data_IF_825983600257
#
_entry.id   IF_825983600257
#
_cell.length_a   1.000
_cell.length_b   1.000
_cell.length_c   1.000
_cell.angle_alpha   90.00
_cell.angle_beta   90.00
_cell.angle_gamma   90.00
#
_symmetry.space_group_name_H-M   'P 1'
#
loop_
_entity.id
_entity.type
_entity.pdbx_description
1 polymer ?
#
# COMPACT_ATOMS: atom_id res chain seq x y z
N UNK A 1 5.37 -10.47 -9.40
CA UNK A 1 5.31 -11.60 -10.19
C UNK A 1 5.36 -11.39 -11.80
N UNK A 2 4.16 -11.27 -11.91
CA UNK A 2 3.98 -11.22 -13.12
C UNK A 2 5.19 -10.68 -14.11
N UNK A 3 5.31 -8.76 -13.85
CA UNK A 3 6.62 -8.66 -14.50
C UNK A 3 8.23 -9.11 -13.96
N UNK A 4 8.16 -10.09 -12.79
CA UNK A 4 9.46 -10.39 -12.77
C UNK A 4 9.40 -11.89 -13.89
N UNK A 5 7.87 -12.88 -14.23
CA UNK A 5 8.15 -13.44 -15.23
C UNK A 5 7.87 -13.07 -17.01
N UNK A 6 7.96 -11.70 -16.89
CA UNK A 6 7.91 -11.66 -18.57
C UNK A 6 9.32 -10.90 -19.19
N UNK A 7 9.98 -10.33 -17.83
CA UNK A 7 11.05 -9.69 -18.31
C UNK A 7 12.52 -10.03 -17.86
N UNK A 8 12.40 -10.70 -16.71
CA UNK A 8 13.31 -11.38 -16.04
C UNK A 8 14.46 -12.18 -17.46
N UNK A 9 15.85 -12.04 -17.49
CA UNK A 9 16.66 -12.27 -18.68
C UNK A 9 16.58 -14.29 -18.24
N UNK A 10 16.56 -14.66 -19.09
CA UNK A 10 16.79 -16.82 -19.08
C UNK A 10 17.69 -16.90 -18.41
N UNK A 11 18.73 -16.18 -17.72
CA UNK A 11 19.75 -16.27 -16.25
C UNK A 11 19.31 -15.75 -15.13
N UNK A 12 17.98 -15.22 -14.90
CA UNK A 12 17.70 -14.45 -13.48
C UNK A 12 16.95 -15.90 -13.32
N UNK A 13 17.12 -16.85 -12.30
CA UNK A 13 16.51 -17.03 -11.19
C UNK A 13 15.94 -16.67 -10.12
N UNK A 14 14.87 -16.26 -9.95
CA UNK A 14 14.17 -15.51 -9.10
C UNK A 14 13.39 -16.57 -8.04
N UNK A 15 13.31 -16.14 -6.72
CA UNK A 15 12.24 -16.88 -5.47
C UNK A 15 11.43 -15.88 -5.00
N UNK A 16 10.14 -16.17 -4.79
CA UNK A 16 8.93 -15.48 -4.45
C UNK A 16 8.52 -16.15 -3.28
N UNK A 17 8.08 -15.11 -1.94
CA UNK A 17 7.91 -15.87 -0.73
C UNK A 17 7.01 -14.79 0.13
N UNK A 18 5.14 -15.46 0.06
CA UNK A 18 4.74 -14.76 1.20
C UNK A 18 5.34 -14.87 2.57
N UNK A 19 4.96 -13.69 3.51
CA UNK A 19 5.17 -14.05 5.34
C UNK A 19 5.14 -15.11 5.41
N UNK A 20 3.89 -16.00 5.40
CA UNK A 20 3.30 -17.20 5.79
C UNK A 20 4.49 -18.64 5.97
N UNK A 21 4.90 -18.09 4.28
CA UNK A 21 5.88 -18.85 3.33
C UNK A 21 7.33 -19.37 4.24
N UNK A 22 7.51 -18.08 5.05
CA UNK A 22 8.74 -17.71 5.27
C UNK A 22 9.28 -19.18 6.60
N UNK A 23 10.29 -19.32 6.53
CA UNK A 23 11.01 -20.42 7.54
C UNK A 23 12.59 -19.73 7.34
N UNK A 24 12.69 -20.14 8.69
CA UNK A 24 14.70 -19.38 8.95
C UNK A 24 15.13 -20.78 7.66
N UNK A 25 14.71 -22.14 8.08
CA UNK A 25 15.41 -23.36 7.24
C UNK A 25 15.18 -22.74 5.76
N UNK A 26 14.49 -22.45 5.44
CA UNK A 26 13.91 -22.18 3.82
C UNK A 26 14.20 -20.95 3.22
N UNK A 27 14.57 -19.64 3.94
CA UNK A 27 15.72 -19.29 3.97
C UNK A 27 16.87 -18.94 3.50
N UNK A 28 17.44 -19.82 4.44
CA UNK A 28 19.07 -20.70 4.39
C UNK A 28 19.43 -21.49 3.11
N UNK A 29 18.07 -22.09 2.99
CA UNK A 29 18.52 -22.84 1.79
C UNK A 29 18.51 -21.83 0.18
N UNK A 30 17.82 -21.17 0.14
CA UNK A 30 17.44 -19.92 -1.01
C UNK A 30 19.45 -19.49 -0.42
N UNK A 31 19.76 -18.93 0.39
CA UNK A 31 20.71 -18.42 0.12
C UNK A 31 21.75 -19.13 -0.25
N UNK A 32 21.92 -20.25 0.28
CA UNK A 32 23.13 -20.89 -0.64
C UNK A 32 22.71 -21.46 -2.23
N UNK A 33 21.81 -21.28 -2.02
CA UNK A 33 21.63 -21.72 -3.67
C UNK A 33 22.00 -20.65 -4.65
N UNK A 34 23.18 -21.16 -5.29
CA UNK A 34 24.20 -20.13 -6.51
C UNK A 34 22.87 -19.66 -7.70
N UNK A 35 21.82 -20.31 -7.93
CA UNK A 35 21.20 -20.17 -9.46
C UNK A 35 20.50 -19.15 -8.90
N UNK A 36 20.21 -18.72 -7.43
CA UNK A 36 19.02 -18.04 -7.40
C UNK A 36 19.67 -16.55 -7.31
N UNK A 37 19.46 -15.64 -7.84
CA UNK A 37 19.69 -13.88 -8.32
C UNK A 37 18.73 -13.17 -7.39
N UNK A 38 17.36 -13.38 -7.63
CA UNK A 38 16.44 -12.77 -7.08
C UNK A 38 15.73 -13.09 -5.74
N UNK A 39 15.79 -12.85 -5.04
CA UNK A 39 14.39 -12.96 -3.33
C UNK A 39 13.33 -12.05 -3.43
N UNK A 40 12.15 -11.97 -3.48
CA UNK A 40 11.29 -11.37 -2.99
C UNK A 40 10.51 -11.86 -1.83
N UNK A 41 10.30 -11.13 -1.18
CA UNK A 41 9.57 -11.13 0.25
C UNK A 41 8.56 -10.47 0.39
N UNK A 42 7.26 -10.87 0.69
CA UNK A 42 5.78 -10.10 0.86
C UNK A 42 5.45 -10.22 1.63
N UNK A 43 4.36 -9.39 2.01
CA UNK A 43 3.85 -9.27 3.26
C UNK A 43 4.18 -8.95 4.28
N UNK A 44 5.55 -8.69 4.39
CA UNK A 44 6.67 -8.84 5.70
C UNK A 44 5.80 -8.10 7.20
N UNK A 45 4.58 -7.46 6.99
CA UNK A 45 4.22 -6.93 8.12
C UNK A 45 3.09 -7.95 9.22
N UNK A 46 3.43 -9.29 8.26
CA UNK A 46 2.78 -10.44 9.13
C UNK A 46 3.68 -11.38 9.71
N UNK A 47 5.07 -10.97 9.54
CA UNK A 47 5.92 -11.25 10.32
C UNK A 47 6.06 -11.52 11.92
N UNK A 48 5.17 -10.12 12.08
CA UNK A 48 5.27 -9.85 13.88
C UNK A 48 4.63 -10.92 14.53
N UNK A 49 3.09 -11.22 14.16
CA UNK A 49 2.54 -12.67 14.65
C UNK A 49 3.12 -13.86 14.49
N UNK A 50 4.32 -14.32 13.87
CA UNK A 50 4.80 -15.60 13.40
C UNK A 50 5.74 -16.05 14.83
N UNK A 51 5.54 -17.40 14.76
CA UNK A 51 6.23 -18.13 16.24
C UNK A 51 8.35 -18.17 15.88
N UNK A 52 8.84 -18.15 14.94
CA UNK A 52 9.92 -18.14 14.49
C UNK A 52 10.36 -16.61 13.90
N UNK A 53 9.46 -15.34 14.00
CA UNK A 53 9.90 -14.28 13.87
C UNK A 53 11.04 -13.66 13.55
N UNK A 54 11.45 -13.61 15.45
CA UNK A 54 13.40 -12.54 15.40
C UNK A 54 14.37 -13.74 14.65
N UNK A 55 13.84 -15.01 14.40
CA UNK A 55 15.12 -16.22 13.83
C UNK A 55 14.68 -15.85 11.96
N UNK A 56 13.49 -15.71 11.64
CA UNK A 56 13.03 -15.49 10.21
C UNK A 56 13.95 -13.58 10.09
N UNK A 57 13.49 -12.84 10.72
CA UNK A 57 13.89 -11.59 10.97
C UNK A 57 15.66 -11.26 10.54
N UNK A 58 16.13 -12.27 11.50
CA UNK A 58 17.63 -12.22 11.90
C UNK A 58 18.40 -12.63 10.57
N UNK A 59 17.53 -13.82 10.09
CA UNK A 59 17.94 -14.42 8.45
C UNK A 59 17.82 -13.59 7.27
N UNK A 60 17.04 -13.00 7.42
CA UNK A 60 16.56 -12.09 6.46
C UNK A 60 17.87 -10.21 6.37
N UNK A 61 18.26 -10.28 7.71
CA UNK A 61 19.09 -8.94 7.74
C UNK A 61 20.89 -9.73 7.18
N UNK A 62 20.37 -10.87 7.63
CA UNK A 62 21.93 -11.81 7.29
C UNK A 62 22.08 -11.88 5.57
N UNK A 63 21.05 -12.76 4.91
CA UNK A 63 21.03 -12.47 3.72
C UNK A 63 21.72 -10.38 2.86
N UNK A 64 20.57 -9.92 3.44
CA UNK A 64 21.06 -8.19 2.89
C UNK A 64 22.41 -8.12 3.20
N UNK A 65 23.10 -8.44 4.60
CA UNK A 65 24.36 -7.91 4.49
C UNK A 65 25.61 -8.74 3.82
N UNK A 66 24.82 -10.14 3.43
CA UNK A 66 25.82 -10.73 2.90
C UNK A 66 25.84 -10.39 1.36
N UNK A 67 24.91 -9.69 0.51
CA UNK A 67 24.91 -8.72 -0.73
C UNK A 67 24.75 -9.71 -2.08
N UNK A 68 24.88 -11.00 -1.97
CA UNK A 68 25.10 -11.57 -2.98
C UNK A 68 23.33 -11.46 -3.97
N UNK A 69 22.20 -11.81 -3.16
CA UNK A 69 20.69 -11.45 -3.72
C UNK A 69 20.40 -10.05 -3.78
N UNK A 70 20.14 -10.24 -4.84
CA UNK A 70 18.82 -9.10 -5.29
C UNK A 70 17.78 -9.22 -4.08
N UNK A 71 17.83 -8.11 -3.02
CA UNK A 71 16.00 -8.25 -2.38
C UNK A 71 15.34 -7.63 -2.20
N UNK A 72 13.98 -7.85 -2.57
CA UNK A 72 13.13 -7.52 -2.67
C UNK A 72 11.84 -7.09 -1.90
N UNK A 73 11.76 -6.33 -0.63
CA UNK A 73 11.16 -6.38 0.49
C UNK A 73 9.39 -5.93 0.19
N UNK A 74 8.39 -6.32 0.51
CA UNK A 74 7.31 -5.85 0.32
C UNK A 74 6.45 -5.58 1.40
N UNK A 75 5.75 -4.74 1.87
CA UNK A 75 5.12 -4.42 3.38
C UNK A 75 3.92 -3.38 3.04
N UNK A 76 2.92 -3.44 3.82
CA UNK A 76 1.89 -2.78 3.70
C UNK A 76 2.01 -1.65 4.50
N UNK A 77 2.73 -1.38 5.78
CA UNK A 77 3.42 -0.26 6.29
C UNK A 77 4.22 0.25 6.39
N UNK A 78 5.07 0.62 7.59
CA UNK A 78 6.40 1.23 7.15
C UNK A 78 7.01 0.87 7.46
N UNK A 79 8.60 0.94 7.08
CA UNK A 79 9.74 0.01 7.00
C UNK A 79 10.14 -0.30 8.60
N UNK A 80 10.07 -1.83 8.39
CA UNK A 80 10.17 -2.39 10.17
C UNK A 80 11.35 -1.95 10.67
N UNK A 81 10.77 -1.64 11.87
CA UNK A 81 11.77 -0.70 12.84
C UNK A 81 13.63 -2.15 12.93
N UNK A 82 13.15 -3.33 12.36
CA UNK A 82 14.57 -4.61 12.76
C UNK A 82 15.36 -3.99 11.67
N UNK A 83 14.87 -3.09 10.25
CA UNK A 83 15.21 -3.41 9.04
C UNK A 83 16.37 -1.84 9.19
N UNK A 84 16.33 -1.04 10.11
CA UNK A 84 17.14 0.42 10.29
C UNK A 84 18.84 0.13 10.12
N UNK A 85 19.30 -1.18 11.41
CA UNK A 85 20.54 -1.05 11.38
C UNK A 85 20.75 -1.71 10.60
N UNK A 86 20.57 -2.71 9.73
CA UNK A 86 20.72 -2.89 8.39
C UNK A 86 20.81 -1.75 7.50
N UNK A 87 19.90 -0.94 7.42
CA UNK A 87 19.80 0.04 6.51
C UNK A 87 20.97 1.27 6.91
N UNK A 88 21.32 0.99 7.86
CA UNK A 88 22.62 2.10 8.36
C UNK A 88 23.80 1.19 7.89
N UNK A 89 23.65 0.06 7.51
CA UNK A 89 25.22 -0.56 6.92
C UNK A 89 25.40 -0.81 5.34
N UNK A 90 24.44 -1.10 4.75
CA UNK A 90 23.75 -0.99 3.67
C UNK A 90 22.61 -0.25 3.08
N UNK A 91 23.13 0.01 1.55
CA UNK A 91 21.58 1.07 0.83
C UNK A 91 21.00 0.50 0.25
N UNK A 92 19.78 0.38 1.13
CA UNK A 92 18.54 0.16 1.09
C UNK A 92 17.91 1.27 -0.01
N UNK A 93 17.70 0.97 -1.03
CA UNK A 93 16.64 2.24 -1.57
C UNK A 93 14.83 1.87 -1.27
N UNK A 94 14.33 2.70 -0.40
CA UNK A 94 12.93 2.25 -0.02
C UNK A 94 12.26 3.51 -1.00
N UNK A 95 11.11 2.30 -1.55
CA UNK A 95 9.75 3.16 -2.54
C UNK A 95 8.38 2.83 -1.73
N UNK A 96 8.09 4.34 -1.61
CA UNK A 96 6.97 4.90 -1.01
C UNK A 96 6.19 4.39 -1.43
N UNK A 97 4.83 4.53 -0.75
CA UNK A 97 3.72 4.66 -1.63
C UNK A 97 3.27 5.43 -2.77
N UNK A 98 3.92 7.04 -2.20
CA UNK A 98 3.52 7.98 -3.16
C UNK A 98 4.78 8.02 -4.69
N UNK A 99 5.48 7.60 -4.61
CA UNK A 99 6.45 7.06 -5.48
C UNK A 99 6.02 6.17 -6.39
N UNK A 100 4.14 5.48 -6.11
CA UNK A 100 3.89 3.99 -6.63
C UNK A 100 2.69 4.94 -7.35
N UNK A 101 2.23 6.08 -6.83
CA UNK A 101 0.96 6.65 -7.46
C UNK A 101 1.60 7.24 -9.08
N UNK A 102 0.12 7.20 -9.79
CA UNK A 102 0.46 7.31 -11.07
C UNK A 102 -0.12 8.67 -11.23
N UNK A 103 0.76 9.77 -11.92
CA UNK A 103 0.70 11.10 -12.49
C UNK A 103 -0.56 10.87 -13.81
N UNK A 104 -1.34 12.01 -14.00
CA UNK A 104 -2.20 12.29 -15.12
C UNK A 104 -1.95 11.50 -16.03
N UNK A 105 -0.73 11.65 -16.94
CA UNK A 105 -0.16 11.31 -18.06
C UNK A 105 0.34 9.77 -18.16
N UNK A 106 0.75 8.97 -17.31
CA UNK A 106 0.86 7.60 -16.45
C UNK A 106 -0.78 7.05 -16.39
N UNK A 107 -1.40 7.64 -15.62
CA UNK A 107 -2.94 7.01 -16.00
C UNK A 107 -4.03 7.34 -17.54
N UNK A 108 -3.57 8.55 -18.18
CA UNK A 108 -3.72 8.45 -19.51
C UNK A 108 -3.48 7.07 -19.98
N UNK A 109 -1.78 7.19 -20.33
CA UNK A 109 -1.24 5.95 -20.58
C UNK A 109 -1.76 4.54 -20.84
N UNK A 110 -1.85 4.29 -19.31
CA UNK A 110 -2.79 3.06 -18.96
C UNK A 110 -3.92 3.24 -19.41
N UNK A 111 -4.97 3.82 -19.87
CA UNK A 111 -6.21 3.82 -20.08
C UNK A 111 -6.17 3.87 -21.51
N UNK A 112 -5.37 4.41 -22.30
CA UNK A 112 -5.02 4.13 -23.71
C UNK A 112 -4.69 2.55 -24.23
N UNK A 113 -3.82 2.22 -23.14
CA UNK A 113 -2.99 0.79 -23.48
C UNK A 113 -4.60 -0.57 -23.12
N UNK A 114 -5.00 0.23 -22.16
CA UNK A 114 -6.75 -1.04 -22.20
C UNK A 114 -7.56 -0.51 -23.12
N UNK A 115 -7.23 0.09 -24.35
CA UNK A 115 -8.10 0.14 -25.39
C UNK A 115 -9.14 1.21 -24.66
N UNK A 116 -9.07 2.04 -24.40
CA UNK A 116 -10.42 3.22 -23.28
C UNK A 116 -9.32 4.61 -23.99
N UNK A 117 -10.17 5.39 -24.88
CA UNK A 117 -10.20 6.53 -25.12
C UNK A 117 -10.90 7.73 -23.71
N UNK A 118 -10.09 8.27 -23.10
CA UNK A 118 -10.87 8.76 -22.03
C UNK A 118 -10.69 10.30 -22.52
N UNK A 119 -11.62 10.97 -22.29
CA UNK A 119 -11.63 12.81 -22.65
C UNK A 119 -10.89 13.16 -21.32
N UNK A 120 -10.62 14.24 -21.69
CA UNK A 120 -9.77 15.25 -21.03
C UNK A 120 -10.67 15.28 -19.64
N UNK A 121 -11.84 15.71 -19.97
CA UNK A 121 -12.77 15.77 -18.46
C UNK A 121 -12.62 14.74 -17.60
N UNK A 122 -13.01 13.45 -17.89
CA UNK A 122 -13.36 12.14 -17.49
C UNK A 122 -11.83 11.75 -16.61
N UNK A 123 -11.05 12.35 -17.82
CA UNK A 123 -9.69 11.37 -16.81
C UNK A 123 -9.26 12.48 -15.43
N UNK A 124 -9.48 13.83 -15.23
CA UNK A 124 -9.11 14.73 -14.58
C UNK A 124 -10.47 14.46 -13.23
N UNK A 125 -11.63 13.74 -13.73
CA UNK A 125 -12.35 12.97 -12.39
C UNK A 125 -11.66 11.58 -12.07
N UNK A 126 -11.18 11.07 -12.76
CA UNK A 126 -10.61 10.12 -12.20
C UNK A 126 -9.39 9.85 -11.56
N UNK A 127 -8.66 11.08 -11.90
CA UNK A 127 -7.47 11.26 -10.96
C UNK A 127 -8.15 11.50 -9.92
N UNK A 128 -8.47 13.20 -9.88
CA UNK A 128 -9.06 13.22 -8.74
C UNK A 128 -9.82 12.87 -7.62
N UNK A 129 -10.16 11.21 -7.96
CA UNK A 129 -10.95 10.54 -7.53
C UNK A 129 -9.77 9.34 -6.54
N UNK A 130 -9.35 9.46 -8.20
CA UNK A 130 -8.47 7.83 -7.55
C UNK A 130 -7.19 8.02 -6.90
N UNK A 131 -6.65 9.68 -6.60
CA UNK A 131 -5.14 10.69 -6.19
C UNK A 131 -4.10 9.51 -6.85
N UNK A 132 -4.20 8.76 -8.17
CA UNK A 132 -3.15 7.90 -9.07
C UNK A 132 -3.11 6.84 -8.19
N UNK A 133 -3.63 6.59 -6.96
CA UNK A 133 -3.73 4.82 -6.13
C UNK A 133 -4.03 4.14 -7.48
N UNK A 134 -2.53 3.18 -7.75
CA UNK A 134 -2.79 1.67 -8.87
C UNK A 134 -4.25 0.83 -8.75
N UNK A 135 -4.40 0.47 -7.43
CA UNK A 135 -5.77 -0.07 -7.05
C UNK A 135 -6.69 0.34 -7.90
N UNK A 136 -7.23 1.68 -7.45
CA UNK A 136 -8.19 2.25 -7.81
C UNK A 136 -8.74 1.93 -9.05
N UNK A 137 -7.30 2.70 -9.28
CA UNK A 137 -7.28 2.95 -11.00
C UNK A 137 -8.08 1.84 -12.13
N UNK A 138 -7.37 0.51 -11.54
CA UNK A 138 -7.48 -1.23 -12.11
C UNK A 138 -9.02 -0.90 -11.62
N UNK A 139 -9.83 -0.42 -10.32
CA UNK A 139 -11.49 -1.15 -10.46
C UNK A 139 -11.45 -0.12 -11.53
N UNK A 140 -11.67 1.21 -12.03
CA UNK A 140 -12.23 1.89 -13.09
C UNK A 140 -11.71 1.09 -13.89
N UNK A 141 -10.87 0.68 -14.43
CA UNK A 141 -10.45 0.35 -15.86
C UNK A 141 -11.61 -1.33 -15.62
N UNK A 142 -11.80 -2.13 -14.70
CA UNK A 142 -12.69 -3.27 -15.16
C UNK A 142 -13.85 -2.47 -14.83
N UNK A 143 -14.06 -1.59 -14.07
CA UNK A 143 -15.94 -1.27 -14.23
C UNK A 143 -16.24 -0.51 -15.80
N UNK A 144 -15.94 0.28 -16.31
CA UNK A 144 -15.69 0.36 -17.45
C UNK A 144 -15.31 -0.71 -18.53
N UNK A 145 -14.75 -1.85 -18.42
CA UNK A 145 -14.98 -2.47 -19.02
C UNK A 145 -15.94 -3.55 -19.53
N UNK A 146 -16.49 -3.48 -18.27
CA UNK A 146 -17.57 -4.37 -18.06
C UNK A 146 -18.94 -3.72 -18.87
N UNK A 147 -18.72 -2.37 -19.33
CA UNK A 147 -19.78 -1.89 -19.97
C UNK A 147 -18.75 -2.29 -21.15
N UNK A 148 -20.22 -2.74 -22.30
CA UNK A 148 -20.14 -3.27 -23.73
C UNK A 148 -19.40 -2.38 -24.74
N UNK A 149 -18.47 -1.33 -23.98
CA UNK A 149 -18.26 -0.32 -24.93
C UNK A 149 -16.94 -0.53 -25.50
N UNK A 150 -15.98 -1.66 -25.60
CA UNK A 150 -14.82 -2.17 -25.71
C UNK A 150 -14.65 -2.26 -27.19
N UNK A 151 -16.06 -2.37 -28.23
CA UNK A 151 -15.81 -2.87 -29.42
C UNK A 151 -15.93 -1.91 -30.15
N UNK A 152 -16.30 -0.52 -29.98
CA UNK A 152 -16.13 0.49 -30.99
C UNK A 152 -15.38 1.76 -31.27
N UNK A 153 -14.33 1.34 -30.44
CA UNK A 153 -13.76 3.04 -30.41
C UNK A 153 -14.18 4.15 -29.98
N UNK A 154 -15.52 4.07 -29.23
CA UNK A 154 -16.71 5.05 -29.06
C UNK A 154 -15.73 5.85 -27.36
N UNK A 155 -16.56 7.32 -27.40
CA UNK A 155 -15.09 7.95 -26.40
C UNK A 155 -16.71 7.12 -25.44
N UNK A 156 -15.88 7.13 -24.40
CA UNK A 156 -16.82 6.87 -23.10
C UNK A 156 -16.50 8.17 -22.14
N UNK A 157 -17.82 7.97 -21.60
CA UNK A 157 -18.40 9.35 -20.81
C UNK A 157 -18.68 9.12 -19.37
N UNK A 158 -18.14 9.37 -18.64
CA UNK A 158 -18.40 9.46 -16.90
C UNK A 158 -19.71 9.78 -16.88
N UNK A 159 -20.68 9.40 -16.60
CA UNK A 159 -21.85 10.06 -16.34
C UNK A 159 -21.97 9.84 -14.45
N UNK A 160 -22.44 11.11 -14.19
CA UNK A 160 -22.70 11.03 -12.69
C UNK A 160 -22.99 9.64 -12.08
N UNK A 161 -23.97 8.93 -12.43
CA UNK A 161 -24.51 7.71 -11.98
C UNK A 161 -23.61 6.40 -12.38
N UNK A 162 -22.98 6.61 -13.55
CA UNK A 162 -21.69 5.51 -13.47
C UNK A 162 -20.25 5.70 -12.59
N UNK A 163 -20.17 6.97 -12.16
CA UNK A 163 -19.00 7.17 -11.11
C UNK A 163 -19.72 6.78 -9.80
N UNK A 164 -20.88 6.95 -9.13
CA UNK A 164 -21.62 6.00 -8.68
C UNK A 164 -21.37 4.54 -8.31
N UNK A 165 -21.89 4.29 -9.56
CA UNK A 165 -21.71 2.59 -9.94
C UNK A 165 -20.09 2.27 -9.60
N UNK A 166 -19.48 3.02 -10.18
CA UNK A 166 -18.06 2.59 -9.99
C UNK A 166 -17.96 2.38 -8.39
N UNK A 167 -17.87 3.74 -7.71
CA UNK A 167 -17.74 4.15 -6.45
C UNK A 167 -18.54 2.48 -5.45
N UNK A 168 -19.36 2.02 -5.96
CA UNK A 168 -20.11 1.14 -5.01
C UNK A 168 -19.45 -0.04 -5.27
N UNK A 169 -19.41 -0.70 -6.75
CA UNK A 169 -18.18 -1.85 -6.96
C UNK A 169 -16.94 -1.69 -6.04
N UNK A 170 -16.82 -0.65 -5.97
CA UNK A 170 -15.24 -0.11 -5.52
C UNK A 170 -15.28 -0.93 -3.59
N UNK A 171 -16.00 -0.13 -3.42
CA UNK A 171 -16.49 0.04 -1.37
C UNK A 171 -16.56 -1.47 -1.60
N UNK A 172 -17.42 -2.36 -1.84
CA UNK A 172 -18.00 -3.49 -2.15
C UNK A 172 -16.34 -4.65 -2.17
N UNK A 173 -15.82 -4.58 -3.51
CA UNK A 173 -14.33 -5.02 -2.75
C UNK A 173 -13.28 -4.33 -1.92
N UNK A 174 -13.31 -3.25 -1.49
CA UNK A 174 -12.68 -3.19 -0.03
C UNK A 174 -13.54 -3.58 0.82
N UNK A 175 -14.47 -3.79 0.83
CA UNK A 175 -15.12 -4.29 2.19
C UNK A 175 -14.55 -5.91 2.02
N UNK A 176 -15.19 -6.71 1.35
CA UNK A 176 -14.35 -8.13 0.98
C UNK A 176 -13.37 -8.35 1.17
N UNK A 177 -11.82 -7.64 0.61
CA UNK A 177 -10.46 -7.98 0.50
C UNK A 177 -9.62 -6.84 1.69
N UNK A 178 -10.36 -5.97 1.94
CA UNK A 178 -9.62 -5.04 2.76
C UNK A 178 -9.97 -5.06 4.19
N UNK A 179 -11.32 -4.40 4.43
CA UNK A 179 -11.76 -3.69 5.27
C UNK A 179 -12.11 -4.95 6.36
N UNK A 180 -12.85 -6.27 6.18
CA UNK A 180 -13.30 -7.73 6.50
C UNK A 180 -11.77 -8.26 7.05
N UNK A 181 -10.69 -7.83 7.07
CA UNK A 181 -9.35 -8.60 7.68
C UNK A 181 -9.11 -7.45 8.45
N UNK A 182 -9.42 -6.27 8.77
CA UNK A 182 -9.32 -5.30 10.04
C UNK A 182 -10.50 -5.63 11.80
N UNK A 183 -9.15 -4.79 12.58
CA UNK A 183 -10.08 -5.16 13.71
C UNK A 183 -11.42 -4.26 13.61
N UNK A 184 -12.45 -4.80 14.21
CA UNK A 184 -13.59 -3.93 14.16
C UNK A 184 -13.45 -2.76 14.90
N UNK A 185 -12.92 -2.62 15.96
CA UNK A 185 -11.92 -1.61 16.73
C UNK A 185 -11.48 -0.45 16.19
N UNK A 186 -10.57 -1.13 15.44
CA UNK A 186 -9.57 0.02 14.50
C UNK A 186 -10.97 0.25 13.39
N UNK A 187 -11.36 -0.08 12.74
CA UNK A 187 -12.53 0.02 11.36
C UNK A 187 -13.37 1.66 12.10
N UNK A 188 -14.00 0.84 13.25
CA UNK A 188 -14.51 1.93 13.81
C UNK A 188 -14.09 3.23 14.06
N UNK A 189 -12.91 3.15 14.62
CA UNK A 189 -11.88 4.23 15.02
C UNK A 189 -11.92 5.32 13.39
N UNK A 190 -11.26 4.51 12.26
CA UNK A 190 -10.85 5.19 11.47
C UNK A 190 -11.93 5.94 10.52
N UNK A 191 -13.46 4.63 10.89
CA UNK A 191 -14.55 5.35 10.14
C UNK A 191 -15.23 6.75 10.63
N UNK A 192 -14.58 6.47 12.25
CA UNK A 192 -15.28 8.49 12.89
C UNK A 192 -14.37 9.40 11.75
N UNK A 193 -12.92 8.98 12.26
CA UNK A 193 -12.04 10.38 11.56
C UNK A 193 -12.24 10.35 10.11
N UNK A 194 -12.73 9.69 9.73
CA UNK A 194 -13.46 10.18 7.92
C UNK A 194 -13.56 11.89 7.80
N UNK A 195 -14.11 12.12 8.91
CA UNK A 195 -14.39 13.55 8.74
C UNK A 195 -13.89 14.31 8.73
N UNK A 196 -12.31 14.26 9.25
CA UNK A 196 -11.35 15.36 9.39
C UNK A 196 -10.11 14.59 8.33
N UNK A 197 -9.84 15.53 7.83
CA UNK A 197 -8.51 15.45 6.67
C UNK A 197 -7.06 14.88 7.30
N UNK A 198 -7.14 15.58 8.44
CA UNK A 198 -5.95 15.72 9.43
C UNK A 198 -6.37 16.02 10.78
N UNK A 199 -5.63 14.97 12.02
CA UNK A 199 -5.78 14.76 13.48
C UNK A 199 -4.58 14.70 14.22
N UNK A 200 -4.59 15.26 15.34
CA UNK A 200 -3.66 15.31 16.50
C UNK A 200 -4.14 14.06 17.13
N UNK A 201 -3.89 13.48 17.88
CA UNK A 201 -3.95 12.67 19.15
C UNK A 201 -5.34 13.16 20.14
N UNK A 202 -5.80 14.47 20.69
CA UNK A 202 -6.54 15.15 20.88
C UNK A 202 -7.94 15.30 20.54
N UNK A 203 -8.03 15.48 19.16
CA UNK A 203 -9.06 15.65 18.26
C UNK A 203 -9.24 14.24 17.96
N UNK A 204 -8.36 13.17 17.84
CA UNK A 204 -9.03 11.92 17.37
C UNK A 204 -9.54 11.35 18.83
N UNK A 205 -9.20 11.50 20.21
CA UNK A 205 -9.84 11.01 21.48
C UNK A 205 -11.58 11.72 21.33
N UNK A 206 -11.27 12.94 20.78
CA UNK A 206 -12.69 13.87 20.79
C UNK A 206 -13.33 13.32 20.15
N UNK A 207 -13.38 13.03 18.65
CA UNK A 207 -13.68 12.86 17.54
C UNK A 207 -14.52 10.59 17.70
N UNK A 208 -13.73 10.03 17.75
CA UNK A 208 -13.64 8.91 18.33
C UNK A 208 -14.49 8.45 19.50
N UNK A 209 -13.89 9.23 20.88
CA UNK A 209 -14.47 8.62 21.77
C UNK A 209 -13.68 7.78 22.57
N UNK A 210 -12.65 7.25 21.80
CA UNK A 210 -11.72 6.32 22.57
C UNK A 210 -10.04 6.96 23.08
N UNK A 211 -9.91 6.87 24.53
CA UNK A 211 -9.01 6.99 25.35
C UNK A 211 -7.71 6.76 24.88
N UNK A 212 -7.61 5.45 23.68
CA UNK A 212 -6.01 4.43 23.76
C UNK A 212 -6.21 5.29 22.16
N UNK A 213 -6.53 6.57 21.81
CA UNK A 213 -6.09 6.55 20.37
C UNK A 213 -5.04 6.78 19.72
N UNK A 214 -4.17 6.55 20.51
CA UNK A 214 -2.50 6.56 20.16
C UNK A 214 -2.01 5.51 19.74
N UNK A 215 -2.50 4.77 20.72
CA UNK A 215 -2.35 3.22 20.38
C UNK A 215 -3.09 2.43 18.95
N UNK A 216 -4.22 3.27 18.69
CA UNK A 216 -5.13 2.81 17.44
C UNK A 216 -4.58 3.09 16.56
N UNK A 217 -3.83 5.28 16.61
CA UNK A 217 -3.54 5.05 15.23
C UNK A 217 -1.98 4.24 15.03
N UNK A 218 -1.62 4.25 16.14
CA UNK A 218 0.14 3.39 15.88
C UNK A 218 -0.33 1.97 15.17
N UNK A 219 -1.00 1.14 15.76
CA UNK A 219 -1.94 0.25 14.98
C UNK A 219 -1.98 0.35 13.81
N UNK A 220 -3.25 1.53 13.18
CA UNK A 220 -3.71 1.83 11.78
C UNK A 220 -2.17 1.90 10.85
N UNK A 221 -1.02 2.97 11.36
CA UNK A 221 0.55 2.80 10.88
C UNK A 221 0.70 1.66 10.59
N UNK A 222 1.20 1.12 11.45
CA UNK A 222 2.09 -0.25 11.36
C UNK A 222 0.89 -1.64 10.56
N UNK A 223 0.01 -1.41 9.73
CA UNK A 223 -0.90 -2.08 9.27
C UNK A 223 -1.19 -1.48 7.90
N UNK A 224 -0.61 -0.09 7.52
CA UNK A 224 -0.62 0.09 6.52
C UNK A 224 -1.93 0.76 5.86
N UNK A 225 -2.66 1.23 6.71
CA UNK A 225 -4.17 1.11 6.75
C UNK A 225 -5.18 2.94 6.16
N UNK A 226 -3.92 3.39 5.51
CA UNK A 226 -4.05 4.71 5.26
C UNK A 226 -4.02 5.57 5.82
N UNK A 227 -3.32 5.91 6.61
CA UNK A 227 -2.85 6.65 8.09
C UNK A 227 -1.59 6.97 7.57
N UNK A 228 -1.35 8.45 7.39
CA UNK A 228 0.24 9.03 7.29
C UNK A 228 0.52 9.71 8.63
N UNK A 229 2.10 9.26 9.33
CA UNK A 229 2.40 10.61 10.14
C UNK A 229 3.06 11.76 9.81
N UNK A 230 2.43 12.81 9.87
CA UNK A 230 3.26 14.28 9.72
C UNK A 230 4.04 14.57 11.01
N UNK A 231 5.11 15.28 10.82
CA UNK A 231 5.66 16.22 12.03
C UNK A 231 5.46 17.67 11.65
N UNK A 232 4.62 18.26 11.73
CA UNK A 232 4.19 19.36 11.26
C UNK A 232 5.40 20.83 12.01
N UNK A 233 5.59 20.73 13.12
CA UNK A 233 6.25 21.02 13.50
C UNK A 233 6.99 21.19 15.24
N UNK A 234 8.10 21.67 15.29
CA UNK A 234 8.81 22.04 16.71
C UNK A 234 8.32 22.78 18.16
N UNK A 235 7.21 23.00 18.69
CA UNK A 235 6.86 23.41 19.35
C UNK A 235 8.00 24.01 20.56
N UNK A 236 8.94 25.06 20.04
CA UNK A 236 9.78 25.65 21.48
C UNK A 236 8.77 25.25 22.85
N UNK A 237 7.97 26.18 23.06
CA UNK A 237 6.94 26.22 24.24
C UNK A 237 6.61 25.08 25.12
N UNK A 238 6.54 24.21 24.67
CA UNK A 238 6.47 22.67 24.96
C UNK A 238 7.22 21.35 25.10
N UNK A 239 8.56 21.82 24.18
CA UNK A 239 9.15 20.79 24.34
C UNK A 239 8.86 19.71 23.52
N UNK A 240 7.98 20.00 22.53
CA UNK A 240 7.74 18.43 21.92
C UNK A 240 7.37 19.07 20.39
N UNK A 241 7.98 17.66 20.01
CA UNK A 241 6.74 17.99 18.51
C UNK A 241 5.73 17.77 18.02
N UNK A 242 4.95 18.28 17.46
CA UNK A 242 3.77 17.95 17.57
C UNK A 242 3.56 17.29 16.27
N UNK A 243 2.64 16.08 16.87
CA UNK A 243 2.40 14.77 15.77
C UNK A 243 1.04 15.17 14.87
N UNK A 244 0.89 15.05 13.66
CA UNK A 244 -0.31 15.04 13.16
C UNK A 244 -0.51 13.67 11.93
N UNK A 245 -1.71 13.53 11.99
CA UNK A 245 -1.73 11.75 11.42
C UNK A 245 -3.14 12.79 10.34
N UNK A 246 -2.87 12.20 8.61
CA UNK A 246 -3.25 12.34 7.89
C UNK A 246 -3.63 11.29 7.30
N UNK A 247 -5.45 11.09 7.09
CA UNK A 247 -5.97 9.89 6.07
C UNK A 247 -5.68 10.25 4.96
N UNK A 248 -5.51 9.32 4.39
CA UNK A 248 -5.44 8.97 3.01
C UNK A 248 -6.77 9.59 1.91
N UNK A 249 -6.90 10.42 1.36
CA UNK A 249 -7.97 10.53 0.50
C UNK A 249 -8.47 9.23 -0.53
N UNK A 250 -8.15 8.29 -0.65
CA UNK A 250 -8.77 7.14 -1.25
C UNK A 250 -9.39 6.11 -0.14
N UNK A 251 -8.79 5.99 0.74
CA UNK A 251 -9.25 5.48 2.42
C UNK A 251 -10.23 6.66 2.71
N UNK A 252 -10.67 7.52 2.98
CA UNK A 252 -11.46 8.75 3.49
C UNK A 252 -12.37 8.43 2.44
N UNK A 253 -12.41 8.75 1.12
CA UNK A 253 -13.10 8.13 0.30
C UNK A 253 -13.97 7.00 0.11
N UNK A 254 -13.34 5.97 0.35
CA UNK A 254 -13.94 4.59 0.12
C UNK A 254 -14.78 4.37 1.89
N UNK A 255 -14.31 5.09 2.82
CA UNK A 255 -15.02 4.51 4.44
C UNK A 255 -15.91 5.73 4.41
N UNK A 256 -16.02 6.99 3.70
CA UNK A 256 -17.48 7.75 4.07
C UNK A 256 -18.17 7.71 3.21
#
# INVERSE_FOLDING_TARGET
KRYLLTRGSDDDRYVYLQAEELTSRRLEKIAGDREVTVLVLDDLQELSDMEEAEEIKARICRILTQGRLWVILISRGRMPGWLLEVQMEINIKVISEKELHLEDRQVRTYFENCGLMLNREDLRRIVAFTDGYGLMIRMFDIALGNFEFHRSGERIFLTPDRTEEIRNQLWEYLDEHVYSHWDLELLDFLMKLTIVEEFDLELAKKITGNQNAERMSAKALDQGTGIQRQVKEYSREQERMKVDYEIRAPVRRSLF
#
